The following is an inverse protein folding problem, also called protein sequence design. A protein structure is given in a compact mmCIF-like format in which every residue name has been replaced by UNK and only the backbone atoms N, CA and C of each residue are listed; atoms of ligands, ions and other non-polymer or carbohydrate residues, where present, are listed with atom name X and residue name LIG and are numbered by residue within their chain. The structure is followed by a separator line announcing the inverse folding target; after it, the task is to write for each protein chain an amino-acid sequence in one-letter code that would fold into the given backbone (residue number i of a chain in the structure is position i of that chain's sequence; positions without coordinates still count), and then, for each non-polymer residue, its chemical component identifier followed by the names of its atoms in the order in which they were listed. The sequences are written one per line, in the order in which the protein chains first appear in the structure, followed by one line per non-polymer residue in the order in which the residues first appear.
data_IF_274908057835
#
_entry.id   IF_274908057835
#
_cell.length_a   1.000
_cell.length_b   1.000
_cell.length_c   1.000
_cell.angle_alpha   90.00
_cell.angle_beta   90.00
_cell.angle_gamma   90.00
#
_symmetry.space_group_name_H-M   'P 1'
#
loop_
_entity.id
_entity.type
_entity.pdbx_description
1 polymer ?
#
# COMPACT_ATOMS: atom_id res chain seq x y z
N UNK A 1 27.67 8.84 -0.24
CA UNK A 1 26.79 8.17 -0.80
C UNK A 1 25.64 7.64 -0.08
N UNK A 2 24.52 7.54 0.29
CA UNK A 2 22.89 7.62 0.81
C UNK A 2 23.62 5.91 1.54
N UNK A 3 23.05 5.75 2.84
CA UNK A 3 22.92 4.60 3.35
C UNK A 3 21.48 4.22 3.72
N UNK A 4 21.23 3.16 3.23
CA UNK A 4 19.79 2.43 3.77
C UNK A 4 20.44 1.48 4.51
N UNK A 5 19.54 1.00 5.93
CA UNK A 5 18.74 0.09 6.78
C UNK A 5 17.82 -0.46 6.03
N UNK A 6 17.76 -1.72 5.82
CA UNK A 6 16.23 -2.74 5.65
C UNK A 6 16.14 -3.39 6.97
N UNK A 7 15.05 -3.17 7.32
CA UNK A 7 14.54 -4.08 8.25
C UNK A 7 13.39 -5.17 7.94
N UNK A 8 13.65 -6.37 8.40
CA UNK A 8 12.96 -7.22 7.89
C UNK A 8 13.33 -7.79 5.88
N UNK A 9 13.62 -9.26 6.02
CA UNK A 9 14.43 -9.73 4.71
C UNK A 9 13.34 -10.82 4.45
N UNK A 10 11.92 -11.19 4.68
CA UNK A 10 10.88 -11.40 3.87
C UNK A 10 10.78 -11.23 2.44
N UNK A 11 10.13 -12.07 1.69
CA UNK A 11 9.68 -11.48 0.28
C UNK A 11 9.43 -9.62 -0.03
N UNK A 12 9.08 -9.29 0.53
CA UNK A 12 8.87 -7.26 0.18
C UNK A 12 10.24 -6.72 0.37
N UNK A 13 10.74 -7.24 1.67
CA UNK A 13 11.88 -6.73 2.57
C UNK A 13 13.21 -6.80 1.07
N UNK A 14 13.30 -8.33 0.92
CA UNK A 14 14.55 -8.41 -0.48
C UNK A 14 14.07 -7.68 -1.37
N UNK A 15 12.98 -7.68 -1.88
CA UNK A 15 12.74 -6.43 -3.09
C UNK A 15 12.98 -5.44 -2.86
N UNK A 16 13.01 -4.40 -1.64
CA UNK A 16 13.11 -3.24 -1.15
C UNK A 16 14.67 -2.91 -1.01
N UNK A 17 15.49 -4.29 -0.59
CA UNK A 17 16.59 -4.14 0.01
C UNK A 17 17.24 -4.30 -1.64
N UNK A 18 17.04 -5.52 -2.39
CA UNK A 18 17.51 -5.45 -4.13
C UNK A 18 17.19 -3.63 -4.58
N UNK A 19 16.19 -3.30 -4.66
CA UNK A 19 15.89 -2.00 -5.18
C UNK A 19 16.48 -0.89 -4.69
N UNK A 20 16.84 -0.94 -3.55
CA UNK A 20 17.97 0.34 -2.69
C UNK A 20 19.62 0.41 -3.65
N UNK A 21 19.50 -0.81 -3.50
CA UNK A 21 21.09 -1.58 -3.91
C UNK A 21 21.65 -0.43 -4.74
N UNK A 22 20.37 -0.61 -5.73
CA UNK A 22 20.56 0.33 -7.26
C UNK A 22 20.78 1.68 -7.15
N UNK A 23 20.58 2.23 -5.86
CA UNK A 23 20.70 3.54 -6.05
C UNK A 23 21.59 4.15 -4.49
N UNK A 24 21.86 3.53 -3.59
CA UNK A 24 22.41 3.37 -1.98
C UNK A 24 23.64 2.08 -1.48
N UNK A 25 24.22 2.27 -0.76
CA UNK A 25 24.85 1.52 0.25
C UNK A 25 23.78 0.68 1.51
N UNK A 26 23.43 -0.09 0.98
CA UNK A 26 22.53 -1.12 1.88
C UNK A 26 22.75 -1.97 3.17
N UNK A 27 22.58 -1.83 3.94
CA UNK A 27 22.74 -3.12 5.15
C UNK A 27 21.52 -3.38 5.26
N UNK A 28 21.05 -4.81 5.33
CA UNK A 28 19.83 -5.62 6.25
C UNK A 28 19.89 -6.64 7.32
N UNK A 29 18.84 -6.34 8.34
CA UNK A 29 18.40 -6.82 9.59
C UNK A 29 17.44 -7.39 9.71
N UNK A 30 17.12 -8.44 10.03
CA UNK A 30 15.75 -9.53 10.25
C UNK A 30 16.02 -10.15 11.80
N UNK A 31 14.73 -10.23 12.31
CA UNK A 31 14.82 -11.02 14.04
C UNK A 31 14.95 -12.50 13.71
N UNK A 32 15.19 -12.86 12.76
CA UNK A 32 15.64 -14.20 12.34
C UNK A 32 17.22 -13.79 11.56
N UNK A 33 18.41 -13.90 12.24
CA UNK A 33 19.79 -14.04 11.32
C UNK A 33 20.08 -14.69 10.41
N UNK A 34 19.60 -15.64 10.15
CA UNK A 34 19.67 -16.59 8.95
C UNK A 34 19.11 -16.28 7.74
N UNK A 35 17.92 -14.66 7.49
CA UNK A 35 17.58 -14.29 6.35
C UNK A 35 17.72 -13.03 6.27
N UNK A 36 18.39 -12.79 7.20
CA UNK A 36 19.31 -11.02 6.83
C UNK A 36 20.59 -11.71 6.10
N UNK A 37 21.49 -12.96 6.40
CA UNK A 37 22.81 -13.33 6.26
C UNK A 37 22.29 -13.59 4.96
N UNK A 38 21.01 -14.66 4.50
CA UNK A 38 20.86 -15.03 2.59
C UNK A 38 20.75 -13.71 2.16
N UNK A 39 19.77 -13.14 2.35
CA UNK A 39 19.73 -11.52 1.68
C UNK A 39 20.83 -11.29 1.56
N UNK A 40 21.78 -10.61 2.38
CA UNK A 40 22.89 -10.17 2.43
C UNK A 40 23.89 -10.78 1.07
N UNK A 41 23.93 -12.14 1.27
CA UNK A 41 25.34 -12.70 -0.08
C UNK A 41 24.27 -13.03 -1.20
N UNK A 42 22.94 -12.82 -1.29
CA UNK A 42 22.47 -12.93 -2.22
C UNK A 42 22.46 -11.86 -3.15
N UNK A 43 22.35 -10.52 -2.56
CA UNK A 43 22.22 -9.33 -3.30
C UNK A 43 23.46 -8.98 -2.69
N UNK A 44 24.54 -9.45 -2.49
CA UNK A 44 25.86 -8.86 -2.31
C UNK A 44 26.15 -7.48 -1.45
N UNK A 45 25.04 -7.33 -0.51
CA UNK A 45 25.20 -6.59 0.54
C UNK A 45 25.59 -6.76 1.80
N UNK A 46 25.88 -5.92 2.88
CA UNK A 46 25.59 -5.99 4.29
C UNK A 46 24.64 -6.69 4.98
N UNK A 47 24.91 -7.15 6.59
CA UNK A 47 24.10 -7.41 7.19
C UNK A 47 24.74 -7.18 8.64
N UNK A 48 23.79 -6.39 9.61
CA UNK A 48 24.17 -6.31 10.70
C UNK A 48 23.03 -7.39 11.66
N UNK A 49 23.26 -7.61 12.70
CA UNK A 49 23.09 -8.39 13.59
C UNK A 49 21.97 -7.70 14.64
N UNK A 50 21.46 -7.07 14.91
CA UNK A 50 20.33 -6.14 15.45
C UNK A 50 20.01 -5.02 15.30
N UNK A 51 18.97 -4.52 15.41
CA UNK A 51 18.27 -3.20 15.00
C UNK A 51 19.24 -2.04 15.60
N UNK A 52 20.05 -2.20 16.56
CA UNK A 52 20.53 -1.20 17.59
C UNK A 52 21.87 -0.73 16.67
N UNK A 53 22.52 -2.19 16.19
CA UNK A 53 23.42 -2.01 15.34
C UNK A 53 23.47 -1.21 14.14
N UNK A 54 22.38 -1.67 13.66
CA UNK A 54 22.18 -0.80 12.08
C UNK A 54 21.59 0.50 12.54
N UNK A 55 21.10 0.90 13.33
CA UNK A 55 20.42 2.78 13.79
C UNK A 55 21.71 3.15 14.69
N UNK A 56 22.74 2.42 15.09
CA UNK A 56 23.99 3.03 15.66
C UNK A 56 25.21 3.38 14.36
N UNK A 57 25.21 2.93 13.44
CA UNK A 57 25.72 3.04 12.10
C UNK A 57 25.09 4.49 11.48
N UNK A 58 24.01 4.77 11.92
CA UNK A 58 22.98 6.21 11.64
C UNK A 58 22.86 5.78 10.09
N UNK A 59 22.06 5.54 9.83
CA UNK A 59 21.76 4.99 7.94
C UNK A 59 20.70 6.53 7.92
N UNK A 60 20.89 6.69 6.24
CA UNK A 60 20.57 8.45 6.10
C UNK A 60 18.74 7.78 6.09
N UNK A 61 18.80 7.00 5.62
CA UNK A 61 17.13 6.50 5.64
C UNK A 61 16.82 4.60 5.96
N UNK A 62 15.83 4.46 6.39
CA UNK A 62 15.38 2.88 6.99
C UNK A 62 14.44 2.37 6.31
N UNK A 63 14.33 1.54 5.43
CA UNK A 63 13.09 1.05 5.45
C UNK A 63 12.35 -0.06 6.12
N UNK A 64 11.61 -0.14 6.12
CA UNK A 64 10.67 -1.08 7.54
C UNK A 64 9.81 -2.15 6.16
N UNK A 65 9.94 -3.31 6.26
CA UNK A 65 9.27 -4.76 5.78
C UNK A 65 8.53 -5.43 6.40
N UNK A 66 8.58 -5.56 7.86
CA UNK A 66 8.49 -6.40 9.18
C UNK A 66 6.78 -6.39 8.69
N UNK A 67 5.79 -7.56 10.01
CA UNK A 67 5.06 -7.51 10.11
C UNK A 67 4.39 -6.78 10.35
N UNK A 68 2.55 -6.05 10.37
CA UNK A 68 2.06 -4.95 10.35
C UNK A 68 2.32 -4.28 11.74
N UNK A 69 2.14 -5.13 12.90
CA UNK A 69 2.19 -4.73 14.28
C UNK A 69 3.45 -3.96 15.16
N UNK A 70 5.02 -4.06 14.05
CA UNK A 70 6.18 -3.44 14.32
C UNK A 70 6.53 -2.45 13.97
N UNK A 71 5.17 -2.02 12.90
CA UNK A 71 5.96 -1.16 11.82
C UNK A 71 6.26 0.44 12.64
N UNK A 72 5.03 0.67 13.36
CA UNK A 72 5.40 2.11 14.21
C UNK A 72 6.30 2.27 15.18
N UNK A 73 6.53 1.14 15.88
CA UNK A 73 7.33 1.03 16.49
C UNK A 73 9.06 1.53 16.22
N UNK A 74 9.32 0.37 14.84
CA UNK A 74 10.13 0.64 14.69
C UNK A 74 10.35 1.83 13.27
N UNK A 75 9.69 2.45 13.46
CA UNK A 75 9.48 3.97 12.39
C UNK A 75 9.76 4.56 13.83
N UNK A 76 9.62 4.69 14.68
CA UNK A 76 9.42 5.65 15.52
C UNK A 76 11.49 5.70 16.21
N UNK A 77 11.66 4.23 16.33
CA UNK A 77 12.95 4.32 16.64
C UNK A 77 14.31 5.02 15.40
N UNK A 78 13.80 4.60 14.06
CA UNK A 78 14.29 5.12 12.76
C UNK A 78 14.42 6.45 13.03
N UNK A 79 13.26 7.35 13.07
CA UNK A 79 13.41 8.71 13.26
C UNK A 79 14.19 9.31 14.23
N UNK A 80 13.97 8.91 15.76
CA UNK A 80 15.24 9.21 16.60
C UNK A 80 16.26 8.77 16.45
N UNK A 81 16.33 8.13 15.64
CA UNK A 81 18.10 7.77 15.33
C UNK A 81 18.34 8.63 14.16
N UNK A 82 17.90 9.57 13.80
CA UNK A 82 17.87 10.58 12.65
C UNK A 82 17.79 10.28 11.16
N UNK A 83 16.76 9.06 11.03
CA UNK A 83 16.93 8.47 9.73
C UNK A 83 15.61 9.26 9.19
N UNK A 84 15.25 9.25 7.72
CA UNK A 84 13.90 9.40 7.00
C UNK A 84 13.38 7.66 7.09
N UNK A 85 12.16 7.76 6.89
CA UNK A 85 11.68 6.14 6.57
C UNK A 85 10.38 5.89 5.67
N UNK A 86 11.10 5.03 5.18
CA UNK A 86 10.23 4.34 4.19
C UNK A 86 9.41 3.17 4.69
N UNK A 87 8.00 3.09 5.42
CA UNK A 87 7.25 2.01 5.85
C UNK A 87 5.96 1.36 4.87
N UNK A 88 6.34 -0.40 5.13
CA UNK A 88 5.37 -1.18 4.20
C UNK A 88 3.93 -0.39 5.03
N UNK A 89 2.94 -0.96 3.73
CA UNK A 89 1.55 -0.62 4.11
C UNK A 89 1.07 -1.63 5.51
N UNK A 90 0.08 -1.43 6.41
CA UNK A 90 -0.22 -0.30 6.52
C UNK A 90 0.58 0.59 7.51
N UNK A 91 0.57 1.75 7.71
CA UNK A 91 1.16 2.53 8.49
C UNK A 91 1.29 1.72 9.93
N UNK A 92 0.42 0.78 10.49
CA UNK A 92 -0.21 0.37 11.88
C UNK A 92 -1.19 -0.43 11.43
N UNK A 93 -1.62 -1.15 12.78
CA UNK A 93 -2.82 -1.69 12.77
C UNK A 93 -3.63 -0.91 13.50
N UNK A 94 -3.45 -0.03 14.46
CA UNK A 94 -4.29 0.78 15.14
C UNK A 94 -3.92 2.63 14.95
N UNK A 95 -4.75 3.54 15.66
CA UNK A 95 -4.42 4.61 15.76
C UNK A 95 -3.42 4.74 16.95
N UNK A 96 -3.18 3.97 17.69
CA UNK A 96 -2.78 4.15 18.87
C UNK A 96 -1.56 4.60 18.91
N UNK A 97 -0.41 6.14 19.11
CA UNK A 97 0.67 6.26 19.11
C UNK A 97 1.03 7.24 17.99
N UNK A 98 -0.16 6.87 16.91
CA UNK A 98 0.69 7.54 15.48
C UNK A 98 0.58 9.18 15.68
N UNK A 99 -0.09 9.55 16.43
CA UNK A 99 -0.24 11.24 16.41
C UNK A 99 1.19 11.36 17.11
N UNK A 100 1.52 10.96 17.95
CA UNK A 100 2.92 10.91 18.91
C UNK A 100 4.07 10.75 17.95
N UNK A 101 3.84 9.76 16.68
CA UNK A 101 4.64 9.63 15.73
C UNK A 101 4.93 10.52 14.46
N UNK A 102 3.64 10.95 14.16
CA UNK A 102 3.53 12.09 13.53
C UNK A 102 4.52 13.25 13.43
N UNK A 103 4.06 13.70 15.24
CA UNK A 103 4.43 15.08 15.86
C UNK A 103 6.18 14.71 15.95
N UNK A 104 6.78 13.60 16.42
CA UNK A 104 7.95 12.83 16.21
C UNK A 104 8.65 13.07 14.99
N UNK A 105 7.94 12.44 13.78
CA UNK A 105 8.39 13.35 12.51
C UNK A 105 8.90 14.72 11.90
N UNK A 106 7.77 15.26 12.48
CA UNK A 106 8.08 16.79 12.55
C UNK A 106 9.15 17.18 13.35
N UNK A 107 9.22 17.34 14.88
CA UNK A 107 10.18 17.60 15.50
C UNK A 107 11.09 17.07 15.13
N UNK A 108 11.87 16.23 14.69
CA UNK A 108 13.03 15.77 14.06
C UNK A 108 13.09 16.34 12.92
N UNK A 109 12.27 16.66 12.20
CA UNK A 109 12.95 17.28 10.54
C UNK A 109 12.80 16.13 9.69
N UNK A 110 12.49 14.98 9.93
CA UNK A 110 12.10 13.47 9.31
C UNK A 110 11.52 13.40 8.04
N UNK A 111 11.90 12.71 7.05
CA UNK A 111 10.80 12.23 6.26
C UNK A 111 10.18 11.20 6.51
N UNK A 112 8.73 10.92 7.01
CA UNK A 112 8.06 9.37 6.64
C UNK A 112 7.62 9.05 5.61
N UNK A 113 7.63 8.25 5.03
CA UNK A 113 6.77 7.55 3.95
C UNK A 113 5.96 6.09 3.84
N UNK A 114 5.30 5.90 3.62
CA UNK A 114 4.23 4.76 3.21
C UNK A 114 4.50 3.76 1.60
N UNK A 115 4.48 2.72 1.47
CA UNK A 115 5.06 2.46 0.47
C UNK A 115 2.98 1.75 0.02
N UNK A 116 2.77 3.22 -0.52
CA UNK A 116 1.73 2.69 -1.99
C UNK A 116 2.26 2.90 -3.03
N UNK A 117 2.86 1.61 -3.78
CA UNK A 117 2.70 1.63 -5.17
C UNK A 117 2.15 1.30 -5.97
N UNK A 118 0.66 1.58 -6.05
CA UNK A 118 -0.22 1.72 -6.74
C UNK A 118 -0.07 3.30 -7.61
N UNK A 119 0.14 4.24 -6.55
CA UNK A 119 0.66 5.48 -6.93
C UNK A 119 1.55 5.45 -8.32
N UNK A 120 2.26 4.40 -8.12
CA UNK A 120 3.22 4.48 -9.08
C UNK A 120 3.04 3.19 -10.37
N UNK A 121 1.82 2.81 -10.47
CA UNK A 121 1.10 1.90 -11.51
C UNK A 121 0.61 3.06 -12.34
N UNK A 122 1.13 2.44 -13.66
CA UNK A 122 0.84 2.76 -14.80
C UNK A 122 -0.31 3.27 -15.14
N UNK A 123 -1.40 2.30 -14.65
CA UNK A 123 -3.24 2.60 -14.74
C UNK A 123 -3.20 3.48 -14.24
N UNK A 124 -3.12 3.46 -12.38
CA UNK A 124 -3.46 4.42 -11.73
C UNK A 124 -2.98 5.82 -12.12
N UNK A 125 -1.86 5.94 -12.57
CA UNK A 125 -1.62 7.26 -13.24
C UNK A 125 -2.39 7.76 -13.96
N UNK A 126 -2.73 6.73 -15.35
CA UNK A 126 -3.25 7.11 -16.47
C UNK A 126 -4.94 7.60 -15.85
N UNK A 127 -5.41 6.23 -15.33
CA UNK A 127 -7.01 7.02 -14.25
C UNK A 127 -6.72 8.36 -13.92
N UNK A 128 -5.90 9.30 -13.35
CA UNK A 128 -5.36 10.28 -12.69
C UNK A 128 -5.13 11.16 -13.57
N UNK A 129 -4.43 11.32 -14.80
CA UNK A 129 -4.14 12.11 -15.59
C UNK A 129 -5.13 12.00 -16.57
N UNK A 130 -6.30 10.87 -16.84
CA UNK A 130 -7.56 11.53 -17.64
C UNK A 130 -8.73 11.97 -16.80
N UNK A 131 -8.96 11.86 -15.41
CA UNK A 131 -9.81 12.03 -14.62
C UNK A 131 -10.56 13.65 -15.48
N UNK A 132 -10.05 14.94 -15.42
CA UNK A 132 -10.91 15.65 -16.22
C UNK A 132 -11.39 15.42 -17.12
N UNK A 133 -11.27 14.31 -17.85
CA UNK A 133 -12.28 13.72 -18.96
C UNK A 133 -13.54 13.60 -18.52
N UNK A 134 -13.41 13.29 -18.00
CA UNK A 134 -15.01 12.57 -17.14
C UNK A 134 -15.75 13.51 -17.16
N UNK A 135 -15.24 14.88 -16.73
CA UNK A 135 -16.12 15.89 -16.29
C UNK A 135 -16.31 16.07 -14.74
N UNK A 136 -17.02 16.22 -13.78
CA UNK A 136 -17.38 15.63 -12.41
C UNK A 136 -17.32 14.28 -12.45
N UNK A 137 -17.06 14.19 -11.47
CA UNK A 137 -16.98 12.42 -11.16
C UNK A 137 -18.33 12.41 -10.28
N UNK A 138 -18.98 11.30 -10.10
CA UNK A 138 -20.02 10.55 -9.35
C UNK A 138 -19.79 9.78 -8.54
N UNK A 139 -19.60 8.17 -9.23
CA UNK A 139 -18.82 7.09 -8.31
C UNK A 139 -17.63 6.35 -9.12
N UNK A 140 -17.25 5.92 -8.06
CA UNK A 140 -16.03 4.82 -8.90
C UNK A 140 -16.31 3.16 -8.11
N UNK A 141 -16.12 2.26 -8.68
CA UNK A 141 -16.14 0.98 -8.16
C UNK A 141 -14.84 0.30 -8.46
N UNK A 142 -14.31 0.05 -7.58
CA UNK A 142 -12.86 -0.77 -7.77
C UNK A 142 -13.26 -2.69 -6.92
N UNK A 143 -12.19 -2.84 -7.67
CA UNK A 143 -12.10 -4.59 -7.21
C UNK A 143 -10.43 -4.75 -6.98
N UNK A 144 -10.58 -6.18 -5.83
CA UNK A 144 -9.02 -6.56 -6.08
C UNK A 144 -9.53 -8.15 -5.32
N UNK A 145 -9.24 -9.00 -6.18
CA UNK A 145 -8.92 -10.50 -5.81
C UNK A 145 -8.33 -11.04 -6.29
N UNK A 146 -7.59 -12.49 -5.43
CA UNK A 146 -6.83 -13.05 -5.75
C UNK A 146 -6.43 -14.23 -4.61
N UNK A 147 -6.63 -15.23 -5.07
CA UNK A 147 -6.49 -16.63 -4.54
C UNK A 147 -5.51 -16.96 -3.21
N UNK A 148 -5.42 -16.41 -2.13
CA UNK A 148 -4.93 -16.58 -0.99
C UNK A 148 -3.83 -17.72 -0.77
N UNK A 149 -4.02 -19.05 -1.45
CA UNK A 149 -3.00 -20.22 -1.05
C UNK A 149 -1.84 -20.10 -2.38
N UNK A 150 -2.17 -19.21 -3.52
CA UNK A 150 -1.64 -19.17 -5.07
C UNK A 150 -0.85 -18.21 -4.46
N UNK A 151 -0.92 -17.00 -4.01
CA UNK A 151 -0.52 -15.54 -3.92
C UNK A 151 1.30 -15.43 -3.85
N UNK A 152 1.55 -16.88 -3.27
CA UNK A 152 2.93 -17.15 -2.99
C UNK A 152 3.38 -18.75 -3.08
N UNK A 153 3.82 -19.04 -4.15
CA UNK A 153 3.86 -20.13 -4.86
C UNK A 153 5.34 -21.21 -3.93
N UNK A 154 4.74 -22.44 -3.63
CA UNK A 154 5.94 -22.86 -2.59
C UNK A 154 5.68 -22.47 -1.27
N UNK A 155 4.78 -21.63 -0.45
CA UNK A 155 4.72 -20.93 0.48
C UNK A 155 3.67 -21.68 1.45
N UNK A 156 3.18 -22.36 2.42
CA UNK A 156 2.15 -22.21 2.95
C UNK A 156 1.29 -20.82 3.28
N UNK A 157 0.09 -20.77 2.84
CA UNK A 157 -0.43 -19.14 2.90
C UNK A 157 -0.95 -19.30 4.73
N UNK A 158 -0.93 -20.27 5.34
CA UNK A 158 -1.72 -20.34 6.66
C UNK A 158 -0.58 -19.58 7.88
N UNK A 159 0.79 -19.59 6.96
CA UNK A 159 1.92 -19.11 7.80
C UNK A 159 1.92 -17.86 6.96
N UNK A 160 1.36 -16.60 6.05
CA UNK A 160 1.52 -15.24 5.82
C UNK A 160 0.81 -14.56 7.01
N UNK A 161 1.40 -13.32 7.25
CA UNK A 161 1.06 -12.23 8.06
C UNK A 161 -0.44 -12.10 7.40
N UNK A 162 -0.76 -11.76 6.08
CA UNK A 162 -1.84 -11.84 5.81
C UNK A 162 -3.00 -12.76 6.06
N UNK A 163 -2.82 -13.97 6.35
CA UNK A 163 -3.91 -14.78 6.85
C UNK A 163 -3.60 -15.09 8.60
N UNK A 164 -3.27 -13.89 9.56
CA UNK A 164 -3.01 -13.89 10.60
C UNK A 164 -3.49 -12.85 11.37
N UNK A 165 -4.53 -12.93 11.64
CA UNK A 165 -5.32 -11.54 12.90
C UNK A 165 -3.83 -10.77 14.08
N UNK A 166 -2.83 -12.03 14.42
CA UNK A 166 -1.58 -11.51 15.28
C UNK A 166 -1.05 -10.87 14.74
N UNK A 167 -0.92 -10.63 13.36
CA UNK A 167 0.26 -10.36 12.19
C UNK A 167 -0.28 -8.77 11.88
N UNK A 168 -1.78 -8.39 12.10
CA UNK A 168 -2.67 -7.74 11.30
C UNK A 168 -2.96 -7.46 10.07
N UNK A 169 -3.32 -8.86 10.08
CA UNK A 169 -3.59 -9.60 8.42
C UNK A 169 -5.19 -9.25 8.22
N UNK A 170 -6.10 -9.89 7.41
CA UNK A 170 -6.71 -9.57 6.74
C UNK A 170 -7.25 -8.68 5.32
N UNK A 171 -7.82 -9.21 4.53
CA UNK A 171 -7.79 -8.51 3.37
C UNK A 171 -8.22 -7.03 3.03
N UNK A 172 -8.73 -6.43 4.27
CA UNK A 172 -8.79 -5.04 4.17
C UNK A 172 -7.87 -4.30 4.18
N UNK A 173 -6.45 -4.71 5.00
CA UNK A 173 -5.19 -4.28 5.64
C UNK A 173 -4.26 -4.63 4.23
N UNK A 174 -4.40 -5.56 4.08
CA UNK A 174 -3.40 -6.07 2.83
C UNK A 174 -4.01 -5.41 1.40
N UNK A 175 -5.16 -5.19 0.77
CA UNK A 175 -5.37 -4.26 -0.21
C UNK A 175 -5.66 -2.68 0.27
N UNK A 176 -5.58 -2.52 1.26
CA UNK A 176 -5.64 -0.76 1.46
C UNK A 176 -5.20 0.05 0.48
N UNK A 177 -4.45 -0.55 -1.10
CA UNK A 177 -4.48 0.21 -1.96
C UNK A 177 -5.14 0.82 -2.65
N UNK A 178 -6.49 -0.15 -2.50
CA UNK A 178 -7.74 0.16 -3.34
C UNK A 178 -8.63 1.59 -2.47
N UNK A 179 -8.40 1.78 -1.07
CA UNK A 179 -7.88 2.78 -0.04
C UNK A 179 -7.47 3.94 -0.69
N UNK A 180 -6.04 3.72 -0.74
CA UNK A 180 -5.32 4.95 -1.19
C UNK A 180 -5.44 5.77 -2.38
N UNK A 181 -5.75 4.98 -3.72
CA UNK A 181 -5.50 5.64 -4.93
C UNK A 181 -6.99 5.89 -5.25
N UNK A 182 -7.92 5.61 -4.26
CA UNK A 182 -9.46 6.44 -4.57
C UNK A 182 -9.67 7.58 -3.65
N UNK A 183 -9.04 7.45 -2.11
CA UNK A 183 -8.52 8.81 -1.55
C UNK A 183 -7.70 9.90 -2.39
N UNK A 184 -6.79 9.66 -3.14
CA UNK A 184 -5.45 10.42 -3.80
C UNK A 184 -6.46 11.03 -4.70
N UNK A 185 -7.51 10.42 -5.46
CA UNK A 185 -8.28 10.78 -6.85
C UNK A 185 -9.49 11.73 -6.22
N UNK A 186 -10.37 11.05 -5.28
CA UNK A 186 -11.83 11.83 -4.79
C UNK A 186 -11.74 12.95 -3.62
N UNK A 187 -10.41 13.12 -2.85
CA UNK A 187 -10.26 13.40 -1.46
C UNK A 187 -10.55 12.67 -0.27
N UNK A 188 -10.52 13.56 0.91
CA UNK A 188 -10.29 12.51 1.93
C UNK A 188 -12.16 11.89 2.35
N UNK A 189 -12.12 10.76 2.56
CA UNK A 189 -13.22 9.84 3.12
C UNK A 189 -13.94 10.01 4.23
N UNK A 190 -14.88 10.75 3.81
CA UNK A 190 -16.34 11.29 5.21
C UNK A 190 -16.75 10.03 5.69
N UNK A 191 -17.58 9.17 5.04
CA UNK A 191 -18.12 8.08 5.71
C UNK A 191 -17.74 7.23 4.82
N UNK A 192 -17.51 5.95 5.87
CA UNK A 192 -17.57 4.82 5.40
C UNK A 192 -18.76 3.58 5.69
N UNK A 193 -19.32 2.63 5.01
CA UNK A 193 -20.40 1.24 4.99
C UNK A 193 -19.46 0.24 4.97
N UNK A 194 -19.47 -1.05 5.77
CA UNK A 194 -18.99 -1.88 5.55
C UNK A 194 -19.41 -3.67 5.61
N UNK A 195 -19.31 -4.66 4.79
CA UNK A 195 -19.68 -5.83 5.12
C UNK A 195 -17.90 -6.62 5.56
N UNK A 196 -17.37 -7.02 6.24
CA UNK A 196 -16.44 -8.08 6.14
C UNK A 196 -16.86 -9.84 6.81
N UNK A 197 -16.20 -10.47 6.24
CA UNK A 197 -16.83 -11.37 6.34
C UNK A 197 -15.45 -12.71 5.68
N UNK A 198 -15.73 -14.16 6.23
CA UNK A 198 -15.06 -14.71 6.13
C UNK A 198 -16.46 -16.22 5.75
N UNK A 199 -16.02 -16.00 4.25
CA UNK A 199 -17.07 -16.70 3.83
C UNK A 199 -16.34 -18.05 2.85
N UNK A 200 -15.28 -18.06 2.91
CA UNK A 200 -15.02 -19.37 2.14
C UNK A 200 -14.30 -20.02 3.18
N UNK A 201 -13.72 -21.12 1.94
CA UNK A 201 -12.93 -22.52 3.08
C UNK A 201 -11.57 -22.29 3.70
N UNK A 202 -11.01 -20.93 3.30
CA UNK A 202 -9.56 -20.93 3.75
C UNK A 202 -9.63 -20.98 5.22
N UNK A 203 -8.44 -21.70 5.87
CA UNK A 203 -7.64 -22.16 7.11
C UNK A 203 -6.47 -20.65 7.73
N UNK A 204 -7.78 -19.42 7.91
CA UNK A 204 -7.47 -18.13 8.45
C UNK A 204 -8.30 -17.70 9.35
N UNK A 205 -7.75 -16.66 10.14
CA UNK A 205 -8.49 -16.05 11.79
C UNK A 205 -9.00 -14.79 11.35
N UNK A 206 -8.68 -13.90 9.42
CA UNK A 206 -9.40 -13.15 9.40
C UNK A 206 -10.09 -12.82 8.14
N UNK A 207 -10.68 -11.77 7.65
CA UNK A 207 -11.51 -11.57 7.01
C UNK A 207 -11.21 -12.21 5.38
N UNK A 208 -11.14 -12.86 4.25
CA UNK A 208 -10.97 -12.88 3.45
C UNK A 208 -12.18 -12.30 2.47
N UNK A 209 -13.31 -12.15 2.84
CA UNK A 209 -14.10 -10.88 1.70
C UNK A 209 -14.40 -9.57 2.58
N UNK A 210 -14.48 -8.56 2.01
CA UNK A 210 -14.86 -7.64 2.60
C UNK A 210 -15.73 -6.49 1.14
N UNK A 211 -16.82 -5.89 1.25
CA UNK A 211 -17.08 -4.54 0.11
C UNK A 211 -17.41 -3.87 1.15
N UNK A 212 -17.09 -2.21 0.72
CA UNK A 212 -16.75 -0.23 0.75
C UNK A 212 -17.74 -0.18 0.26
N UNK A 213 -18.34 0.64 0.94
CA UNK A 213 -19.06 1.77 0.46
C UNK A 213 -18.28 3.31 0.86
N UNK A 214 -17.79 3.94 0.05
CA UNK A 214 -16.76 5.47 1.43
C UNK A 214 -17.89 6.17 0.33
N UNK A 215 -17.82 7.40 1.00
CA UNK A 215 -18.26 8.71 1.06
C UNK A 215 -17.11 9.47 0.93
N UNK A 216 -17.03 10.50 0.14
CA UNK A 216 -15.95 11.50 -0.05
C UNK A 216 -16.21 12.51 0.06
N UNK A 217 -15.54 13.62 1.04
CA UNK A 217 -16.06 14.72 1.26
C UNK A 217 -16.49 15.65 0.01
N UNK A 218 -16.00 15.59 -0.94
CA UNK A 218 -16.25 15.49 -2.37
C UNK A 218 -17.45 15.41 -2.83
N UNK A 219 -18.38 14.43 -2.09
CA UNK A 219 -19.59 14.14 -2.61
C UNK A 219 -19.59 13.19 -3.22
N UNK A 220 -18.34 12.28 -4.20
CA UNK A 220 -17.85 11.11 -4.62
C UNK A 220 -18.27 10.02 -3.92
N UNK A 221 -18.92 8.89 -4.73
CA UNK A 221 -19.10 7.45 -4.19
C UNK A 221 -18.46 6.31 -4.58
N UNK A 222 -17.05 5.98 -3.89
CA UNK A 222 -16.49 4.60 -4.32
C UNK A 222 -17.33 3.42 -3.76
N UNK A 223 -17.25 2.15 -4.59
CA UNK A 223 -17.47 1.15 -3.91
C UNK A 223 -15.97 -0.11 -4.10
N UNK A 224 -15.95 -0.87 -3.32
CA UNK A 224 -14.67 -0.85 -3.15
C UNK A 224 -14.80 -3.08 -2.47
N UNK A 225 -14.82 -3.78 -4.25
CA UNK A 225 -14.39 -5.64 -3.41
C UNK A 225 -13.40 -5.79 -3.46
N UNK A 226 -12.93 -6.59 -2.48
CA UNK A 226 -11.89 -7.30 -1.99
C UNK A 226 -11.85 -8.81 -1.61
N UNK A 227 -11.32 -8.94 -2.11
CA UNK A 227 -11.36 -10.82 -1.83
C UNK A 227 -9.82 -11.73 -2.01
N UNK A 228 -9.55 -12.47 -0.92
CA UNK A 228 -8.83 -13.74 -1.27
C UNK A 228 -9.09 -15.24 -1.87
N UNK A 229 -10.00 -15.14 -2.42
CA UNK A 229 -11.06 -16.51 -2.87
C UNK A 229 -11.18 -16.32 -4.29
N UNK A 230 -10.75 -15.25 -5.47
CA UNK A 230 -10.77 -15.81 -7.11
C UNK A 230 -9.37 -16.13 -7.25
N UNK A 231 -9.96 -17.09 -8.08
CA UNK A 231 -8.88 -18.40 -8.58
C UNK A 231 -8.17 -17.27 -9.68
N UNK A 232 -8.65 -16.25 -10.73
CA UNK A 232 -8.11 -15.59 -11.36
C UNK A 232 -7.59 -14.20 -10.77
N UNK A 233 -6.72 -13.99 -10.36
CA UNK A 233 -5.98 -12.39 -10.00
C UNK A 233 -6.91 -11.61 -11.05
N UNK A 234 -7.99 -10.46 -10.70
CA UNK A 234 -7.94 -9.57 -10.92
C UNK A 234 -8.22 -8.15 -9.85
N UNK A 235 -7.69 -7.31 -10.66
CA UNK A 235 -7.75 -5.71 -10.04
C UNK A 235 -8.62 -4.73 -11.18
N UNK A 236 -8.70 -3.71 -10.37
CA UNK A 236 -9.33 -2.61 -12.22
C UNK A 236 -10.45 -1.67 -11.18
N UNK A 237 -10.58 -0.29 -11.62
CA UNK A 237 -11.13 0.69 -11.17
C UNK A 237 -12.09 1.22 -12.56
N UNK A 238 -13.60 1.31 -12.32
CA UNK A 238 -14.24 1.70 -12.92
C UNK A 238 -14.86 3.39 -12.45
N UNK A 239 -14.72 4.27 -12.88
CA UNK A 239 -14.78 5.90 -12.58
C UNK A 239 -15.60 6.49 -13.64
N UNK A 240 -16.87 6.64 -13.12
CA UNK A 240 -18.02 7.27 -13.88
C UNK A 240 -17.98 8.51 -13.65
N UNK A 241 -18.39 9.62 -14.31
CA UNK A 241 -18.50 10.75 -14.59
C UNK A 241 -19.56 11.34 -15.29
N UNK A 242 -19.86 13.20 -15.38
CA UNK A 242 -21.27 13.77 -15.77
C UNK A 242 -20.71 13.54 -17.57
N UNK A 243 -19.55 13.62 -18.04
CA UNK A 243 -18.54 13.87 -19.38
C UNK A 243 -17.77 12.25 -19.95
N UNK A 244 -18.47 11.31 -19.09
CA UNK A 244 -18.11 10.23 -20.04
C UNK A 244 -17.26 8.80 -18.50
N UNK A 245 -16.96 7.89 -18.68
CA UNK A 245 -16.61 6.94 -18.12
C UNK A 245 -14.76 6.34 -18.43
N UNK A 246 -14.29 5.91 -17.27
CA UNK A 246 -12.79 5.38 -17.54
C UNK A 246 -12.97 4.36 -16.89
N UNK A 247 -12.47 3.17 -17.34
CA UNK A 247 -12.15 1.64 -17.17
C UNK A 247 -10.94 1.04 -17.36
N UNK A 248 -10.21 0.85 -15.47
CA UNK A 248 -8.92 0.03 -15.53
C UNK A 248 -9.39 -1.24 -15.70
N UNK A 249 -9.00 -2.42 -16.14
CA UNK A 249 -8.45 -3.67 -15.91
C UNK A 249 -7.13 -4.19 -15.79
N UNK A 250 -7.07 -5.05 -14.76
CA UNK A 250 -5.74 -5.90 -15.04
C UNK A 250 -6.05 -7.24 -14.74
N UNK A 251 -5.58 -7.92 -15.12
CA UNK A 251 -5.64 -9.36 -15.15
C UNK A 251 -4.26 -10.46 -15.18
N UNK A 252 -3.95 -11.33 -14.84
CA UNK A 252 -2.60 -12.12 -14.35
C UNK A 252 -1.77 -11.67 -13.72
N UNK A 253 -0.81 -12.39 -13.29
CA UNK A 253 0.28 -12.20 -12.63
C UNK A 253 1.69 -11.29 -12.87
N UNK A 254 2.46 -12.68 -13.97
CA UNK A 254 3.61 -12.14 -14.76
C UNK A 254 3.60 -13.16 -15.64
N UNK A 255 3.31 -11.88 -17.00
CA UNK A 255 2.89 -10.42 -16.98
C UNK A 255 1.72 -10.52 -16.58
N UNK A 256 1.82 -9.46 -16.08
CA UNK A 256 0.51 -8.41 -15.84
C UNK A 256 -0.22 -7.89 -17.12
N UNK A 257 -1.22 -8.28 -17.77
CA UNK A 257 -2.15 -7.74 -18.58
C UNK A 257 -2.43 -6.39 -17.88
N UNK A 258 -2.58 -5.01 -18.51
CA UNK A 258 -3.27 -3.82 -17.76
C UNK A 258 -3.75 -2.84 -19.19
N UNK A 259 -4.78 -2.73 -18.53
CA UNK A 259 -5.51 -1.21 -19.90
C UNK A 259 -6.22 -0.48 -19.57
N UNK A 260 -6.39 0.61 -19.83
CA UNK A 260 -6.82 1.72 -19.59
C UNK A 260 -7.83 2.68 -20.47
N UNK A 261 -9.39 2.70 -20.49
CA UNK A 261 -9.93 2.82 -21.48
C UNK A 261 -10.68 4.15 -21.22
N UNK A 262 -11.11 5.01 -22.12
CA UNK A 262 -12.30 6.21 -21.63
C UNK A 262 -13.84 6.13 -22.57
N UNK A 263 -14.61 5.73 -22.05
CA UNK A 263 -15.82 6.04 -23.13
C UNK A 263 -16.34 7.93 -22.77
N UNK A 264 -16.16 8.25 -23.70
CA UNK A 264 -16.54 9.42 -24.00
C UNK A 264 -18.35 10.06 -23.75
N UNK A 265 -19.12 10.73 -24.22
CA UNK A 265 -20.22 10.97 -24.25
C UNK A 265 -20.59 10.51 -25.28
N UNK A 266 -22.27 10.67 -25.64
CA UNK A 266 -23.04 10.65 -27.36
C UNK A 266 -22.93 9.68 -27.75
N UNK A 267 -22.50 8.22 -27.40
CA UNK A 267 -22.79 6.94 -28.25
C UNK A 267 -21.07 6.69 -29.06
N UNK A 268 -20.16 7.03 -28.42
CA UNK A 268 -19.06 6.87 -29.53
C UNK A 268 -17.57 5.98 -28.78
N UNK A 269 -17.02 5.29 -29.71
CA UNK A 269 -16.45 4.20 -29.39
C UNK A 269 -15.44 4.66 -28.14
N UNK A 270 -15.29 3.38 -27.55
CA UNK A 270 -14.47 3.35 -26.57
C UNK A 270 -12.32 4.17 -27.44
N UNK A 271 -12.03 4.94 -26.29
CA UNK A 271 -10.55 5.25 -26.51
C UNK A 271 -9.71 4.22 -25.68
N UNK A 272 -8.33 3.98 -26.31
CA UNK A 272 -7.70 3.46 -25.42
C UNK A 272 -6.48 4.17 -24.87
N UNK A 273 -6.31 4.44 -23.47
CA UNK A 273 -5.63 5.35 -22.84
C UNK A 273 -4.13 4.89 -22.73
N UNK A 274 -4.26 3.26 -22.05
CA UNK A 274 -3.13 2.68 -21.76
C UNK A 274 -3.54 1.01 -22.26
N UNK A 275 -2.64 1.18 -22.75
CA UNK A 275 -2.53 -1.01 -23.09
C UNK A 275 -0.71 -1.41 -23.09
N UNK A 276 -1.07 -1.91 -22.11
CA UNK A 276 0.13 -2.72 -21.71
C UNK A 276 0.02 -4.21 -21.20
N UNK A 277 0.70 -4.96 -22.18
CA UNK A 277 0.41 -6.46 -22.07
C UNK A 277 1.04 -7.04 -21.12
N UNK A 278 2.56 -6.56 -20.99
CA UNK A 278 3.50 -7.44 -20.25
C UNK A 278 4.16 -6.74 -19.50
N UNK A 279 3.43 -5.80 -18.29
CA UNK A 279 3.47 -4.88 -17.32
C UNK A 279 4.52 -5.80 -16.19
N UNK A 280 5.65 -5.05 -16.02
CA UNK A 280 6.91 -4.91 -14.87
C UNK A 280 6.10 -5.17 -13.46
N UNK A 281 5.21 -5.73 -12.70
CA UNK A 281 4.61 -5.39 -11.12
C UNK A 281 6.12 -4.86 -10.53
N UNK A 282 7.41 -5.24 -10.76
CA UNK A 282 8.04 -4.71 -9.60
C UNK A 282 8.59 -3.27 -10.43
N UNK A 283 8.43 -2.70 -11.36
CA UNK A 283 8.65 -1.17 -11.73
C UNK A 283 8.09 -0.33 -10.68
N UNK A 284 6.62 -0.31 -10.33
CA UNK A 284 6.21 0.58 -9.86
C UNK A 284 7.31 0.95 -7.92
N UNK A 285 7.71 -0.15 -7.37
CA UNK A 285 8.39 -0.55 -6.42
C UNK A 285 10.20 0.01 -6.43
N UNK A 286 10.92 0.11 -8.02
CA UNK A 286 12.06 0.74 -8.79
C UNK A 286 11.59 2.39 -8.24
N UNK A 287 10.41 2.69 -8.84
CA UNK A 287 10.14 4.24 -9.01
C UNK A 287 10.11 4.69 -7.65
N UNK A 288 9.02 4.05 -6.56
CA UNK A 288 9.20 4.55 -5.67
C UNK A 288 10.10 4.73 -4.54
N UNK A 289 11.19 3.71 -4.91
CA UNK A 289 12.45 3.62 -4.13
C UNK A 289 13.25 4.86 -4.76
N UNK A 290 13.53 5.21 -6.01
CA UNK A 290 13.97 6.28 -6.39
C UNK A 290 13.45 7.81 -5.87
N UNK A 291 12.22 7.22 -5.92
CA UNK A 291 11.67 8.97 -5.64
C UNK A 291 12.10 9.26 -4.60
N UNK A 292 11.83 8.74 -3.38
CA UNK A 292 12.89 8.36 -1.90
C UNK A 292 13.75 8.88 -1.51
N UNK A 293 14.54 8.12 -2.11
CA UNK A 293 15.74 8.00 -2.29
C UNK A 293 16.63 9.12 -2.99
N UNK A 294 15.77 9.56 -3.71
CA UNK A 294 15.83 10.80 -4.99
C UNK A 294 16.60 12.07 -4.04
N UNK A 295 17.92 12.77 -4.48
CA UNK A 295 17.52 14.18 -3.85
C UNK A 295 17.31 15.44 -4.71
N UNK A 296 16.83 14.90 -5.48
CA UNK A 296 15.93 15.96 -6.50
C UNK A 296 14.82 16.89 -6.04
N UNK A 297 14.14 16.49 -4.78
CA UNK A 297 13.17 16.92 -4.37
C UNK A 297 11.67 16.78 -5.05
N UNK A 298 12.07 15.77 -5.96
CA UNK A 298 10.54 15.48 -6.82
C UNK A 298 10.38 14.21 -5.76
N UNK A 299 8.91 14.06 -4.68
CA UNK A 299 8.77 13.58 -4.11
C UNK A 299 7.38 13.14 -4.60
N UNK A 300 6.75 13.69 -5.96
CA UNK A 300 5.27 13.72 -6.36
C UNK A 300 4.96 11.80 -6.39
N UNK A 301 3.21 11.70 -6.06
CA UNK A 301 3.19 10.19 -5.51
C UNK A 301 3.91 10.02 -4.22
N UNK A 302 4.48 9.88 -3.61
CA UNK A 302 5.05 9.45 -2.32
C UNK A 302 3.67 9.99 -1.03
N UNK A 303 3.38 8.59 -0.48
CA UNK A 303 2.27 9.08 0.24
C UNK A 303 3.19 9.24 1.56
N UNK A 304 2.99 10.70 2.28
CA UNK A 304 3.39 10.71 3.38
C UNK A 304 2.75 9.85 4.68
N UNK A 305 3.07 10.23 5.80
CA UNK A 305 3.11 9.37 6.72
C UNK A 305 1.40 9.87 7.41
N UNK A 306 0.81 10.85 7.42
CA UNK A 306 -0.21 11.36 7.12
C UNK A 306 -1.09 10.72 6.87
N UNK A 307 -1.05 10.68 5.68
CA UNK A 307 -1.82 10.03 4.47
C UNK A 307 -2.06 9.05 4.50
N UNK A 308 -0.89 8.21 5.11
CA UNK A 308 -0.96 6.77 5.51
C UNK A 308 -1.50 6.97 6.58
N UNK A 309 -1.79 7.45 7.46
CA UNK A 309 -2.83 7.38 8.73
C UNK A 309 -3.74 7.48 8.63
N UNK A 310 -4.27 8.44 7.15
CA UNK A 310 -5.70 8.71 7.10
C UNK A 310 -6.14 7.46 6.40
N UNK A 311 -5.68 6.80 5.76
CA UNK A 311 -5.93 5.83 5.04
C UNK A 311 -6.05 4.04 6.21
N UNK A 312 -5.22 4.49 7.05
CA UNK A 312 -5.65 3.54 8.03
C UNK A 312 -6.72 3.97 8.89
N UNK A 313 -6.90 5.11 8.78
CA UNK A 313 -7.95 5.42 9.61
C UNK A 313 -9.68 4.72 8.74
N UNK A 314 -9.41 4.83 7.60
CA UNK A 314 -10.72 4.24 6.79
C UNK A 314 -10.58 2.93 6.61
N UNK A 315 -9.47 2.01 6.97
CA UNK A 315 -9.72 0.77 6.76
C UNK A 315 -10.04 0.42 8.11
N UNK A 316 -9.67 0.75 9.30
CA UNK A 316 -10.57 0.63 10.63
C UNK A 316 -11.67 0.99 10.88
N UNK A 317 -12.18 2.19 10.46
CA UNK A 317 -13.53 2.48 10.20
C UNK A 317 -14.56 1.69 9.14
N UNK A 318 -13.68 0.86 7.95
CA UNK A 318 -14.18 -0.25 7.49
C UNK A 318 -14.59 -1.29 8.26
N UNK A 319 -13.72 -1.71 8.88
CA UNK A 319 -13.54 -3.09 9.83
C UNK A 319 -14.67 -2.89 10.99
N UNK A 320 -14.60 -1.56 11.68
CA UNK A 320 -15.98 -1.28 12.85
C UNK A 320 -17.13 -1.02 12.35
N UNK A 321 -17.42 -0.67 11.09
CA UNK A 321 -18.58 -0.56 9.90
C UNK A 321 -19.15 -2.20 10.30
N UNK A 322 -18.23 -3.50 9.39
CA UNK A 322 -18.84 -4.20 9.28
C UNK A 322 -18.83 -5.05 10.71
N UNK A 323 -18.41 -4.74 11.79
CA UNK A 323 -18.94 -5.23 13.03
C UNK A 323 -20.01 -4.65 13.61
N UNK A 324 -20.64 -3.54 13.58
CA UNK A 324 -21.77 -2.47 14.36
C UNK A 324 -23.15 -2.59 12.84
N UNK A 325 -22.26 -2.76 11.82
CA UNK A 325 -23.68 -2.91 10.85
C UNK A 325 -23.99 -1.40 10.62
N UNK A 326 -23.31 -0.58 11.06
CA UNK A 326 -23.52 0.88 11.23
C UNK A 326 -22.35 1.94 9.94
N UNK A 327 -23.42 2.73 9.31
CA UNK A 327 -21.97 3.37 9.08
C UNK A 327 -21.15 4.16 9.94
N UNK A 328 -19.94 4.55 9.75
CA UNK A 328 -18.94 4.72 10.28
C UNK A 328 -17.67 6.05 9.86
N UNK A 329 -18.05 7.18 10.69
CA UNK A 329 -16.69 7.95 9.96
C UNK A 329 -15.27 7.69 10.45
N UNK A 330 -14.40 7.66 9.58
CA UNK A 330 -12.86 7.71 10.07
C UNK A 330 -12.84 8.53 11.30
N UNK A 331 -11.89 7.85 12.35
CA UNK A 331 -11.23 8.62 12.93
C UNK A 331 -10.32 9.96 12.94
N UNK A 332 -10.01 10.91 13.49
CA UNK A 332 -9.60 12.36 13.06
C UNK A 332 -8.11 11.68 12.78
N UNK A 333 -6.83 11.79 12.34
CA UNK A 333 -5.50 11.98 12.14
C UNK A 333 -5.22 13.42 13.18
N UNK A 334 -4.97 13.21 14.18
CA UNK A 334 -4.95 14.63 14.60
C UNK A 334 -3.13 14.84 15.20
N UNK A 335 -3.06 15.96 15.37
CA UNK A 335 -1.47 16.69 16.26
C UNK A 335 -2.30 16.24 17.25
N UNK A 336 -1.33 15.82 18.22
CA UNK A 336 -1.85 15.94 19.63
C UNK A 336 -1.72 17.13 20.16
#
# INVERSE_FOLDING_TARGET
MKSVLVIGCGSIGFRHAANAALLASVTVTDAIPQRARATAQSLEVESCASLEEGLAARPSAVVIATPHVTHLELACAAVAAGADVLIEKPLAVSLDGVANFLAQVERCGRRARVVCNMRFHPAVDALRQALPRVGRPLFARAQYGNYLPEMRPGTDYRTLYCARAEAGGGVIFDAIHEIDYLSWLFGPVERVIAEAARVGDLEIDVEDYAALTLTHLSGVRSEIHLDYLQRSKRRGCEIVGTEGTLVWTSEGRDPEHCSVRFRPPANRAWEIILEQPDLDRGAPYVELMRRFLGGDGNEDNLLDARGGAENLAVALAAKRSAITHAAVRPEPVGIA
#
